data_IF_328820262952
#
_entry.id   IF_328820262952
#
_cell.length_a   1.000
_cell.length_b   1.000
_cell.length_c   1.000
_cell.angle_alpha   90.00
_cell.angle_beta   90.00
_cell.angle_gamma   90.00
#
_symmetry.space_group_name_H-M   'P 1'
#
loop_
_entity.id
_entity.type
_entity.pdbx_description
1 polymer ?
#
# COMPACT_ATOMS: atom_id res chain seq x y z
N UNK A 1 -12.61 -20.37 -17.95
CA UNK A 1 -12.08 -18.74 -18.56
C UNK A 1 -12.58 -17.82 -17.32
N UNK A 2 -11.42 -17.96 -16.68
CA UNK A 2 -11.28 -17.05 -15.06
C UNK A 2 -10.77 -15.68 -16.46
N UNK A 3 -11.81 -14.85 -16.03
CA UNK A 3 -11.56 -13.35 -15.94
C UNK A 3 -10.38 -13.02 -14.67
N UNK A 4 -9.12 -12.71 -14.91
CA UNK A 4 -8.38 -12.50 -13.88
C UNK A 4 -8.60 -10.97 -14.02
N UNK A 5 -9.72 -10.83 -12.83
CA UNK A 5 -10.33 -9.11 -12.70
C UNK A 5 -8.92 -8.47 -12.15
N UNK A 6 -7.88 -7.71 -12.44
CA UNK A 6 -7.43 -6.84 -12.48
C UNK A 6 -7.84 -5.91 -11.26
N UNK A 7 -7.42 -5.85 -10.35
CA UNK A 7 -7.25 -4.80 -8.92
C UNK A 7 -7.21 -3.62 -9.35
N UNK A 8 -6.57 -3.20 -9.85
CA UNK A 8 -6.17 -2.09 -10.57
C UNK A 8 -6.32 -2.10 -12.07
N UNK A 9 -7.06 -1.07 -12.79
CA UNK A 9 -7.45 -0.98 -14.07
C UNK A 9 -5.80 -0.76 -14.75
N UNK A 10 -5.48 -1.16 -15.50
CA UNK A 10 -4.05 -0.69 -16.29
C UNK A 10 -4.28 0.22 -17.62
N UNK A 11 -3.51 1.46 -17.42
CA UNK A 11 -4.01 2.14 -18.29
C UNK A 11 -3.46 2.31 -19.41
N UNK A 12 -2.61 0.91 -19.81
CA UNK A 12 -1.72 0.82 -21.22
C UNK A 12 -2.30 -0.59 -21.75
N UNK A 13 -3.10 -1.04 -23.04
CA UNK A 13 -3.55 -2.60 -23.16
C UNK A 13 -2.08 -3.04 -23.11
N UNK A 14 -2.04 -4.45 -22.80
CA UNK A 14 -0.71 -5.45 -22.89
C UNK A 14 -0.01 -5.44 -24.34
N UNK A 15 -0.60 -5.53 -25.28
CA UNK A 15 -0.25 -5.52 -26.42
C UNK A 15 0.35 -4.40 -27.16
N UNK A 16 0.56 -3.84 -26.15
CA UNK A 16 1.96 -2.00 -26.59
C UNK A 16 2.25 -1.78 -25.50
N UNK A 17 2.46 -2.56 -24.39
CA UNK A 17 3.03 -2.93 -23.03
C UNK A 17 4.44 -3.47 -23.41
N UNK A 18 5.39 -3.07 -24.01
CA UNK A 18 6.45 -3.53 -23.93
C UNK A 18 7.70 -3.15 -23.42
N UNK A 19 8.87 -4.21 -24.05
CA UNK A 19 10.38 -3.71 -23.12
C UNK A 19 10.58 -3.16 -21.47
N UNK A 20 9.29 -3.67 -21.03
CA UNK A 20 9.11 -3.34 -19.31
C UNK A 20 9.22 -4.48 -18.72
N UNK A 21 9.22 -5.62 -19.12
CA UNK A 21 8.93 -6.94 -18.65
C UNK A 21 10.18 -7.09 -17.48
N UNK A 22 11.37 -6.80 -18.07
CA UNK A 22 12.35 -6.91 -16.67
C UNK A 22 11.95 -5.91 -15.58
N UNK A 23 11.85 -4.57 -15.78
CA UNK A 23 11.49 -4.07 -14.57
C UNK A 23 10.14 -5.01 -13.43
N UNK A 24 8.94 -5.68 -13.97
CA UNK A 24 7.96 -6.02 -13.95
C UNK A 24 8.03 -7.13 -13.13
N UNK A 25 9.03 -8.15 -13.73
CA UNK A 25 9.90 -9.08 -12.69
C UNK A 25 10.86 -8.98 -11.83
N UNK A 26 11.68 -8.10 -11.81
CA UNK A 26 12.28 -7.28 -10.74
C UNK A 26 11.62 -6.79 -9.49
N UNK A 27 10.36 -5.94 -9.54
CA UNK A 27 9.72 -5.51 -8.56
C UNK A 27 8.85 -7.09 -8.19
N UNK A 28 8.34 -7.54 -8.79
CA UNK A 28 7.65 -8.65 -8.52
C UNK A 28 8.16 -9.65 -7.88
N UNK A 29 9.48 -10.04 -8.00
CA UNK A 29 10.37 -11.25 -7.60
C UNK A 29 10.88 -10.76 -6.02
N UNK A 30 10.99 -8.68 -5.99
CA UNK A 30 11.76 -8.44 -4.91
C UNK A 30 10.81 -8.43 -3.95
N UNK A 31 9.55 -7.88 -4.30
CA UNK A 31 8.23 -8.39 -3.74
C UNK A 31 8.10 -9.28 -2.73
N UNK A 32 7.96 -10.72 -3.53
CA UNK A 32 8.07 -12.13 -3.09
C UNK A 32 9.55 -12.58 -2.26
N UNK A 33 10.41 -11.96 -2.30
CA UNK A 33 11.65 -11.91 -1.66
C UNK A 33 11.52 -11.71 -0.49
N UNK A 34 10.44 -10.43 -0.05
CA UNK A 34 10.40 -10.35 1.60
C UNK A 34 9.83 -10.92 2.03
N UNK A 35 8.96 -11.90 1.88
CA UNK A 35 8.73 -13.31 2.56
C UNK A 35 9.55 -14.10 3.67
N UNK A 36 10.85 -14.23 2.96
CA UNK A 36 12.21 -14.44 3.45
C UNK A 36 13.00 -12.99 3.85
N UNK A 37 12.62 -11.99 3.92
CA UNK A 37 13.41 -10.72 4.19
C UNK A 37 14.16 -10.42 3.69
N UNK A 38 14.33 -10.62 2.36
CA UNK A 38 15.65 -10.38 1.49
C UNK A 38 15.53 -9.15 0.92
N UNK A 39 14.55 -8.68 0.84
CA UNK A 39 14.26 -7.53 0.29
C UNK A 39 14.29 -6.03 1.17
N UNK A 40 14.90 -5.64 0.59
CA UNK A 40 14.73 -3.48 1.37
C UNK A 40 13.92 -2.74 0.18
N UNK A 41 13.42 -1.90 0.95
CA UNK A 41 12.76 -0.65 0.07
C UNK A 41 13.47 -0.26 -0.62
N UNK A 42 12.90 -0.18 -2.10
CA UNK A 42 13.44 0.09 -3.41
C UNK A 42 13.00 1.29 -3.91
N UNK A 43 13.55 2.25 -4.61
CA UNK A 43 12.79 3.48 -5.47
C UNK A 43 13.07 3.34 -7.00
N UNK A 44 11.71 3.56 -7.63
CA UNK A 44 12.00 3.93 -8.91
C UNK A 44 11.88 5.31 -9.44
N UNK A 45 13.22 5.82 -10.19
CA UNK A 45 13.16 7.38 -10.37
C UNK A 45 13.05 7.29 -11.95
N UNK A 46 12.59 8.16 -12.04
CA UNK A 46 12.52 8.82 -13.82
C UNK A 46 11.73 9.93 -14.16
N UNK A 47 12.12 10.32 -15.28
CA UNK A 47 10.53 11.62 -15.78
C UNK A 47 9.52 11.05 -15.97
N UNK A 48 8.63 12.36 -15.51
CA UNK A 48 7.14 12.13 -15.43
C UNK A 48 6.78 11.41 -16.71
N UNK A 49 5.67 10.80 -16.75
CA UNK A 49 5.03 10.49 -18.04
C UNK A 49 5.88 8.91 -18.51
N UNK A 50 6.94 8.31 -17.88
CA UNK A 50 7.73 7.46 -17.81
C UNK A 50 6.91 5.62 -18.17
N UNK A 51 5.76 5.92 -17.40
CA UNK A 51 5.24 4.50 -17.08
C UNK A 51 5.09 4.26 -15.91
N UNK A 52 5.73 4.91 -14.98
CA UNK A 52 6.19 4.15 -13.72
C UNK A 52 5.03 3.45 -12.32
N UNK A 53 4.38 4.52 -12.50
CA UNK A 53 2.91 4.20 -11.89
C UNK A 53 2.01 2.55 -12.87
N UNK A 54 2.32 2.80 -13.78
CA UNK A 54 2.02 1.53 -15.05
C UNK A 54 2.97 0.31 -14.40
N UNK A 55 4.03 0.39 -14.16
CA UNK A 55 4.87 -0.64 -13.70
C UNK A 55 4.03 -1.21 -12.46
N UNK A 56 4.23 -0.27 -11.31
CA UNK A 56 3.42 -0.96 -10.00
C UNK A 56 2.32 -1.08 -10.37
N UNK A 57 1.27 -0.71 -10.79
CA UNK A 57 -0.44 -1.62 -11.25
C UNK A 57 -0.27 -2.65 -11.62
N UNK A 58 0.32 -3.02 -12.55
CA UNK A 58 0.88 -4.97 -12.96
C UNK A 58 1.60 -5.44 -12.05
N UNK A 59 2.78 -5.07 -11.31
CA UNK A 59 3.20 -5.69 -10.32
C UNK A 59 2.06 -5.75 -9.51
N UNK A 60 1.33 -4.85 -8.85
CA UNK A 60 0.19 -5.51 -7.64
C UNK A 60 -0.56 -6.12 -7.86
N UNK A 61 -1.11 -6.21 -9.56
CA UNK A 61 -2.22 -6.88 -9.88
C UNK A 61 -1.65 -8.21 -9.85
N UNK A 62 -0.56 -8.54 -10.65
CA UNK A 62 0.04 -10.10 -10.34
C UNK A 62 -0.06 -10.25 -8.99
N UNK A 63 0.90 -9.73 -7.89
CA UNK A 63 0.65 -10.55 -6.88
C UNK A 63 -0.36 -10.22 -6.17
N UNK A 64 -1.74 -9.59 -6.28
CA UNK A 64 -3.20 -9.58 -5.74
C UNK A 64 -3.68 -11.24 -6.31
N UNK A 65 -3.59 -11.15 -7.56
CA UNK A 65 -3.58 -12.43 -8.19
C UNK A 65 -3.20 -14.11 -8.53
N UNK A 66 -2.00 -13.76 -8.74
CA UNK A 66 -1.15 -15.12 -8.84
C UNK A 66 -0.46 -15.68 -7.46
N UNK A 67 -0.34 -15.13 -6.44
CA UNK A 67 -0.32 -15.92 -5.40
C UNK A 67 -1.27 -17.49 -4.66
N UNK A 68 -0.34 -17.97 -4.29
CA UNK A 68 -1.19 -19.27 -3.59
C UNK A 68 -0.95 -19.17 -2.29
N UNK A 69 -2.66 -18.78 -1.93
CA UNK A 69 -2.67 -18.11 -0.32
C UNK A 69 -2.93 -19.56 0.86
N UNK A 70 -2.44 -20.49 0.44
CA UNK A 70 -2.17 -21.65 1.39
C UNK A 70 -0.73 -21.34 1.44
N UNK A 71 0.16 -21.10 0.86
CA UNK A 71 1.86 -20.57 1.00
C UNK A 71 2.19 -19.34 2.08
N UNK A 72 3.01 -19.19 1.96
CA UNK A 72 3.38 -17.51 2.69
C UNK A 72 3.27 -16.74 1.57
N UNK A 73 2.76 -15.78 1.65
CA UNK A 73 2.28 -14.73 1.07
C UNK A 73 2.59 -13.17 1.23
N UNK A 74 2.79 -12.27 0.18
CA UNK A 74 3.36 -11.12 0.38
C UNK A 74 1.56 -10.07 0.24
N UNK A 75 0.76 -9.78 0.88
CA UNK A 75 0.35 -8.56 0.89
C UNK A 75 0.56 -7.53 0.24
N UNK A 76 -0.04 -7.37 -1.20
CA UNK A 76 0.44 -5.81 -2.09
C UNK A 76 -0.59 -4.79 -1.27
N UNK A 77 -0.21 -3.56 -1.15
CA UNK A 77 -0.55 -2.27 -0.79
C UNK A 77 -0.27 -1.43 -1.17
N UNK A 78 -1.81 -0.66 -2.66
CA UNK A 78 -0.89 0.25 -3.66
C UNK A 78 -1.03 1.65 -2.81
N UNK A 79 -0.67 2.73 -2.95
CA UNK A 79 -0.71 4.01 -2.61
C UNK A 79 -0.39 5.10 -3.08
N UNK A 80 -1.23 6.05 -3.68
CA UNK A 80 -0.66 7.07 -4.64
C UNK A 80 -1.16 8.45 -3.87
N UNK A 81 0.12 8.99 -3.92
CA UNK A 81 0.21 10.48 -3.17
C UNK A 81 -1.05 11.99 -3.88
N UNK A 82 -2.05 12.35 -3.01
CA UNK A 82 -2.75 12.88 -3.92
C UNK A 82 -1.60 14.47 -4.53
N UNK A 83 -2.49 15.24 -5.50
CA UNK A 83 -1.30 16.13 -6.12
C UNK A 83 -2.24 17.33 -4.90
N UNK A 84 -3.15 17.39 -4.41
CA UNK A 84 -3.89 18.24 -3.59
C UNK A 84 -3.69 18.37 -2.24
N UNK A 85 -4.22 19.86 -1.96
CA UNK A 85 -3.65 20.18 -0.70
C UNK A 85 -4.53 19.01 0.26
N UNK A 86 -3.50 18.47 1.12
CA UNK A 86 -4.62 17.64 2.25
C UNK A 86 -4.00 18.01 3.77
N UNK A 87 -4.67 18.00 4.60
CA UNK A 87 -4.77 18.03 6.40
C UNK A 87 -3.70 17.01 6.41
N UNK A 88 -3.06 16.98 7.33
CA UNK A 88 -2.56 15.87 8.32
C UNK A 88 -3.07 14.58 8.93
N UNK A 89 -4.89 14.99 9.28
CA UNK A 89 -5.78 14.47 9.66
C UNK A 89 -6.73 13.74 8.57
N UNK A 90 -6.59 14.39 7.50
CA UNK A 90 -7.39 13.88 6.33
C UNK A 90 -6.07 12.85 5.77
N UNK A 91 -4.56 13.08 5.45
CA UNK A 91 -3.84 12.33 5.29
C UNK A 91 -3.73 10.65 5.88
N UNK A 92 -3.90 10.83 7.23
CA UNK A 92 -3.83 9.95 8.20
C UNK A 92 -4.53 8.96 8.13
N UNK A 93 -6.37 9.44 7.92
CA UNK A 93 -7.51 8.89 7.96
C UNK A 93 -7.60 8.07 5.95
N UNK A 94 -7.38 8.95 5.66
CA UNK A 94 -7.03 8.61 4.44
C UNK A 94 -6.06 7.09 4.09
N UNK A 95 -4.65 6.98 4.67
CA UNK A 95 -3.74 6.27 4.65
C UNK A 95 -4.13 4.81 5.54
N UNK A 96 -4.73 5.48 6.10
CA UNK A 96 -5.22 3.85 6.84
C UNK A 96 -6.39 3.29 6.65
N UNK A 97 -7.78 4.02 5.98
CA UNK A 97 -8.62 3.81 5.52
C UNK A 97 -7.62 2.74 4.02
N UNK A 98 -6.72 3.03 2.93
CA UNK A 98 -6.46 2.69 2.00
C UNK A 98 -5.88 1.19 2.48
N UNK A 99 -5.10 1.47 3.64
CA UNK A 99 -4.12 0.20 4.38
C UNK A 99 -5.16 -1.25 4.58
N UNK A 100 -6.34 -0.72 5.31
CA UNK A 100 -7.40 -1.56 5.94
C UNK A 100 -8.16 -1.96 4.63
N UNK A 101 -8.49 -0.95 3.52
CA UNK A 101 -9.41 -1.79 2.26
C UNK A 101 -8.57 -2.88 1.66
N UNK A 102 -6.91 -2.95 1.17
CA UNK A 102 -5.90 -3.45 0.81
C UNK A 102 -5.99 -4.79 1.67
N UNK A 103 -5.67 -4.61 2.76
CA UNK A 103 -5.80 -5.70 3.53
C UNK A 103 -6.73 -6.87 3.43
N UNK A 104 -7.67 -6.14 3.91
CA UNK A 104 -9.37 -7.02 3.70
C UNK A 104 -9.14 -7.49 2.36
N UNK A 105 -9.50 -6.69 1.80
CA UNK A 105 -9.26 -7.19 0.13
C UNK A 105 -8.58 -8.50 0.04
N UNK A 106 -7.19 -8.23 -0.15
CA UNK A 106 -6.62 -9.93 0.03
C UNK A 106 -6.89 -10.61 0.70
N UNK A 107 -7.30 -10.71 1.77
CA UNK A 107 -7.45 -11.69 2.97
C UNK A 107 -8.44 -12.16 2.77
N UNK A 108 -9.76 -11.22 2.36
CA UNK A 108 -11.21 -12.11 2.02
C UNK A 108 -11.49 -12.45 0.27
N UNK A 109 -10.08 -11.90 -0.48
CA UNK A 109 -10.50 -12.13 -1.97
C UNK A 109 -11.65 -11.61 -2.98
N UNK A 110 -11.65 -10.08 -1.86
CA UNK A 110 -12.96 -9.33 -2.18
C UNK A 110 -12.48 -7.96 -2.58
N UNK A 111 -12.44 -8.18 -3.79
CA UNK A 111 -11.96 -6.41 -5.06
C UNK A 111 -12.90 -5.61 -4.52
N UNK A 112 -13.97 -6.10 -4.32
CA UNK A 112 -15.25 -4.71 -4.08
C UNK A 112 -14.57 -3.87 -2.80
N UNK A 113 -13.91 -4.70 -1.50
CA UNK A 113 -13.79 -3.63 -0.72
C UNK A 113 -12.69 -2.80 -0.90
N UNK A 114 -11.78 -2.57 -1.95
CA UNK A 114 -11.44 -1.23 -2.48
C UNK A 114 -12.15 0.07 -2.71
N UNK A 115 -13.25 -0.16 -3.12
CA UNK A 115 -14.07 0.78 -3.12
C UNK A 115 -15.30 0.78 -2.14
N UNK A 116 -16.00 -0.26 -1.66
CA UNK A 116 -16.97 -0.33 -0.69
C UNK A 116 -16.85 -1.02 0.86
N UNK A 117 -17.58 -0.59 1.52
CA UNK A 117 -18.34 0.57 1.64
C UNK A 117 -17.43 1.61 1.87
N UNK A 118 -18.30 3.02 1.12
CA UNK A 118 -17.86 4.43 1.26
C UNK A 118 -17.49 4.52 3.10
N UNK A 119 -17.87 4.37 3.87
CA UNK A 119 -17.97 4.80 5.06
C UNK A 119 -16.78 3.83 5.65
N UNK A 120 -15.74 4.59 6.50
CA UNK A 120 -14.56 3.86 7.06
C UNK A 120 -15.11 2.97 8.32
N UNK A 121 -16.05 3.65 9.21
CA UNK A 121 -16.94 3.04 10.50
C UNK A 121 -17.46 1.15 9.72
N UNK A 122 -18.48 1.31 8.94
CA UNK A 122 -18.85 0.39 8.12
C UNK A 122 -17.64 -0.93 7.66
N UNK A 123 -16.81 -0.51 6.92
CA UNK A 123 -15.65 -1.54 6.81
C UNK A 123 -14.63 -1.90 7.90
N UNK A 124 -14.44 -1.16 8.95
CA UNK A 124 -14.04 -1.67 10.06
C UNK A 124 -15.22 -2.80 10.34
N UNK A 125 -16.33 -2.18 10.83
CA UNK A 125 -17.52 -3.17 11.64
C UNK A 125 -17.39 -4.51 10.41
N UNK A 126 -17.45 -4.54 8.97
CA UNK A 126 -17.61 -5.28 7.96
C UNK A 126 -16.29 -6.44 8.40
N UNK A 127 -14.83 -5.73 8.45
CA UNK A 127 -13.86 -6.49 9.17
C UNK A 127 -13.64 -7.19 10.12
N UNK A 128 -14.17 -6.35 11.29
CA UNK A 128 -14.82 -7.35 12.12
C UNK A 128 -15.35 -8.73 12.80
N UNK A 129 -16.38 -8.36 11.17
CA UNK A 129 -16.85 -9.62 11.38
C UNK A 129 -16.55 -10.52 10.24
N UNK A 130 -16.29 -10.45 9.52
CA UNK A 130 -15.28 -11.36 8.06
C UNK A 130 -14.20 -11.48 8.51
N UNK A 131 -12.88 -10.78 9.03
CA UNK A 131 -11.47 -11.69 9.31
C UNK A 131 -11.50 -11.85 10.69
N UNK A 132 -11.05 -13.06 10.84
CA UNK A 132 -10.58 -13.42 12.63
C UNK A 132 -9.07 -12.17 13.04
N UNK A 133 -9.88 -11.68 14.65
CA UNK A 133 -9.30 -10.61 15.10
C UNK A 133 -7.67 -11.01 15.48
N UNK A 134 -7.18 -11.24 14.59
CA UNK A 134 -5.30 -11.40 15.14
C UNK A 134 -4.59 -10.04 15.76
N UNK A 135 -3.69 -10.28 16.38
CA UNK A 135 -3.34 -9.09 17.09
C UNK A 135 -2.75 -8.07 16.23
N UNK A 136 -2.65 -7.57 15.07
CA UNK A 136 -2.02 -6.78 14.05
C UNK A 136 -3.12 -6.23 13.53
N UNK A 137 -4.18 -7.24 13.18
CA UNK A 137 -5.91 -6.78 12.44
C UNK A 137 -5.90 -5.64 14.19
N UNK A 138 -6.10 -6.02 15.22
CA UNK A 138 -6.58 -5.44 16.23
C UNK A 138 -5.48 -4.14 16.24
N UNK A 139 -4.65 -4.40 15.91
CA UNK A 139 -3.55 -2.63 16.13
C UNK A 139 -3.99 -1.90 14.64
N UNK A 140 -4.49 -2.19 13.87
CA UNK A 140 -4.86 -1.46 13.02
C UNK A 140 -6.82 -0.71 13.21
N UNK A 141 -7.33 -1.81 13.70
CA UNK A 141 -8.70 -1.35 14.04
C UNK A 141 -8.63 0.17 15.02
N UNK A 142 -8.01 -0.43 15.74
CA UNK A 142 -7.43 0.32 16.98
C UNK A 142 -6.74 2.08 16.75
N UNK A 143 -5.97 1.83 16.17
CA UNK A 143 -5.48 3.08 15.30
C UNK A 143 -6.28 3.99 14.27
N UNK A 144 -7.07 3.03 13.38
CA UNK A 144 -8.69 3.93 12.70
C UNK A 144 -9.51 4.15 13.68
N UNK A 145 -9.91 3.79 14.56
CA UNK A 145 -10.64 4.08 15.64
C UNK A 145 -10.00 5.21 16.17
N UNK A 146 -8.73 5.20 16.76
CA UNK A 146 -8.30 6.34 17.61
C UNK A 146 -8.03 7.73 16.81
N UNK A 147 -7.67 7.43 15.48
CA UNK A 147 -7.73 8.75 14.44
C UNK A 147 -8.81 9.17 14.02
N UNK A 148 -10.27 8.59 13.79
CA UNK A 148 -11.48 8.44 13.57
C UNK A 148 -11.79 9.71 14.77
N UNK A 149 -11.73 9.09 16.31
CA UNK A 149 -11.84 10.39 17.07
C UNK A 149 -10.92 11.04 17.44
N UNK A 150 -10.13 11.62 16.59
CA UNK A 150 -8.88 12.21 16.98
C UNK A 150 -7.85 12.55 18.73
N UNK A 151 -8.29 10.83 18.65
CA UNK A 151 -7.67 10.71 19.99
C UNK A 151 -5.96 10.30 19.75
N UNK A 152 -5.70 10.29 18.75
CA UNK A 152 -3.45 10.33 18.29
C UNK A 152 -3.09 11.82 18.06
N UNK A 153 -1.94 12.22 19.10
CA UNK A 153 -1.16 12.81 18.90
C UNK A 153 -0.83 13.66 17.48
N UNK A 154 -0.13 12.91 16.96
CA UNK A 154 0.60 11.90 15.62
C UNK A 154 -0.41 11.40 14.41
N UNK A 155 -1.10 11.66 14.21
CA UNK A 155 -1.97 10.58 13.43
C UNK A 155 -1.26 10.20 12.29
N UNK A 156 -0.48 11.21 11.78
CA UNK A 156 0.16 10.68 10.28
C UNK A 156 1.57 9.42 10.61
N UNK A 157 2.10 9.65 11.30
CA UNK A 157 3.06 9.20 12.22
C UNK A 157 2.33 7.80 12.16
N UNK A 158 1.37 7.62 13.21
CA UNK A 158 0.78 6.28 13.63
C UNK A 158 0.16 5.61 12.01
N UNK A 159 -0.44 6.17 11.15
CA UNK A 159 -0.85 5.73 9.92
C UNK A 159 0.14 5.16 9.08
N UNK A 160 1.55 5.77 9.19
CA UNK A 160 2.56 5.62 8.07
C UNK A 160 2.98 3.94 8.68
N UNK A 161 3.38 3.83 10.05
CA UNK A 161 3.97 3.05 10.60
C UNK A 161 3.21 1.90 11.01
N UNK A 162 1.62 1.86 10.60
CA UNK A 162 0.70 0.80 10.71
C UNK A 162 0.48 -0.33 9.73
N UNK A 163 1.22 -0.19 8.35
CA UNK A 163 1.45 -1.66 7.80
C UNK A 163 2.32 -2.37 8.23
N UNK A 164 3.96 -1.74 8.73
CA UNK A 164 5.11 -1.87 9.67
C UNK A 164 4.65 -2.88 11.10
N UNK A 165 3.73 -2.54 11.36
CA UNK A 165 3.22 -2.43 13.17
C UNK A 165 2.23 -4.09 12.83
N UNK A 166 1.25 -4.10 12.13
CA UNK A 166 1.08 -5.03 11.75
C UNK A 166 2.17 -5.93 10.83
N UNK A 167 2.52 -5.67 9.89
CA UNK A 167 3.25 -6.76 9.29
C UNK A 167 4.23 -7.85 10.66
N UNK A 168 4.54 -6.96 11.70
CA UNK A 168 5.43 -7.47 12.67
C UNK A 168 4.69 -8.45 13.30
N UNK A 169 3.47 -7.82 14.11
CA UNK A 169 2.60 -8.46 15.23
C UNK A 169 2.06 -9.55 14.53
N UNK A 170 1.88 -9.54 13.16
CA UNK A 170 0.88 -11.15 13.19
C UNK A 170 2.33 -12.07 12.10
N UNK A 171 3.71 -11.79 12.09
CA UNK A 171 4.62 -12.41 11.45
C UNK A 171 4.26 -12.99 9.94
N UNK A 172 3.92 -11.70 9.45
CA UNK A 172 3.16 -11.69 8.09
C UNK A 172 4.04 -10.88 7.08
N UNK A 173 3.92 -11.19 5.88
CA UNK A 173 4.64 -9.55 4.58
C UNK A 173 3.73 -9.03 4.27
N UNK A 174 4.19 -7.97 3.94
CA UNK A 174 3.27 -6.40 3.66
C UNK A 174 4.13 -6.00 2.45
N UNK A 175 3.96 -5.84 0.88
CA UNK A 175 4.97 -4.85 0.64
C UNK A 175 3.68 -3.05 0.19
N UNK A 176 4.47 -2.58 0.46
CA UNK A 176 3.83 -0.83 0.42
C UNK A 176 4.71 -0.52 -0.99
N UNK A 177 3.56 -0.53 -1.63
CA UNK A 177 3.78 0.01 -3.63
C UNK A 177 3.29 1.81 -3.65
N UNK A 178 4.26 2.72 -3.31
CA UNK A 178 4.07 4.17 -3.21
C UNK A 178 3.97 4.85 -4.40
N UNK A 179 3.18 5.52 -5.14
CA UNK A 179 3.40 6.24 -6.12
C UNK A 179 3.10 7.44 -5.97
N UNK A 180 3.61 8.21 -6.78
CA UNK A 180 4.10 9.87 -7.06
C UNK A 180 4.67 10.37 -5.59
N UNK A 181 5.23 9.46 -4.97
CA UNK A 181 6.00 9.88 -3.70
C UNK A 181 6.74 11.45 -3.68
N UNK A 182 7.43 11.83 -5.12
CA UNK A 182 7.19 13.38 -4.88
C UNK A 182 6.51 14.33 -4.09
N UNK A 183 4.71 14.11 -4.43
CA UNK A 183 3.86 14.61 -3.77
C UNK A 183 3.97 15.12 -2.40
N UNK A 184 4.54 14.50 -1.92
CA UNK A 184 4.82 14.56 -0.18
C UNK A 184 5.46 15.70 0.28
N UNK A 185 6.60 16.41 -0.85
CA UNK A 185 7.38 17.51 -0.58
C UNK A 185 7.00 18.44 -1.39
N UNK A 186 5.45 18.42 -2.19
CA UNK A 186 4.89 20.12 -2.63
C UNK A 186 4.69 20.61 -1.21
N UNK A 187 4.89 22.36 -1.94
CA UNK A 187 4.19 23.57 -0.71
C UNK A 187 2.93 23.46 -0.25
N UNK A 188 2.28 22.30 -0.91
CA UNK A 188 0.74 21.59 -0.47
C UNK A 188 0.36 21.42 0.70
N UNK A 189 1.34 20.92 1.70
CA UNK A 189 1.23 20.10 3.04
C UNK A 189 2.13 21.10 3.91
N UNK A 190 1.02 21.95 4.98
CA UNK A 190 1.59 22.50 6.10
C UNK A 190 2.79 21.70 6.88
N UNK A 191 2.80 20.40 6.24
CA UNK A 191 3.59 19.67 7.51
C UNK A 191 4.31 18.69 6.54
N UNK A 192 5.74 18.14 7.06
CA UNK A 192 6.31 17.30 6.55
C UNK A 192 5.67 15.78 7.10
N UNK A 193 5.87 14.72 6.33
CA UNK A 193 5.53 13.45 6.73
C UNK A 193 6.92 12.83 6.17
N UNK A 194 7.50 13.07 5.83
CA UNK A 194 8.75 12.28 4.73
C UNK A 194 9.28 11.33 5.85
N UNK A 195 9.64 12.69 7.43
CA UNK A 195 10.74 11.58 8.16
C UNK A 195 9.73 10.84 8.95
N UNK A 196 8.66 10.27 8.81
CA UNK A 196 7.53 9.41 9.52
C UNK A 196 7.86 8.23 9.28
N UNK A 197 8.36 7.64 7.68
CA UNK A 197 8.88 7.17 6.70
C UNK A 197 10.38 6.13 6.74
N UNK A 198 11.26 7.39 7.50
CA UNK A 198 12.76 6.67 7.77
C UNK A 198 12.75 5.09 8.54
N UNK A 199 11.32 5.13 9.61
CA UNK A 199 11.78 3.82 10.44
C UNK A 199 10.50 2.91 9.86
N UNK A 200 9.56 3.28 8.68
CA UNK A 200 8.62 2.31 8.02
C UNK A 200 9.56 1.45 6.60
N UNK A 201 10.52 2.22 6.08
CA UNK A 201 11.17 1.69 4.84
C UNK A 201 12.08 0.85 5.41
N UNK A 202 12.54 0.97 6.50
CA UNK A 202 13.56 -0.23 7.01
C UNK A 202 12.96 -1.52 7.32
N UNK A 203 11.64 -1.51 7.45
CA UNK A 203 11.06 -2.82 7.93
C UNK A 203 11.44 -4.17 6.85
N UNK A 204 12.18 -4.90 7.24
CA UNK A 204 12.41 -6.29 6.27
C UNK A 204 10.98 -7.15 5.91
N UNK A 205 10.29 -7.02 6.51
CA UNK A 205 8.45 -7.41 6.71
C UNK A 205 7.57 -6.89 6.08
N UNK A 206 8.02 -5.34 5.65
CA UNK A 206 7.08 -4.03 5.40
C UNK A 206 7.89 -3.51 3.89
N UNK A 207 8.94 -3.93 3.06
CA UNK A 207 9.16 -3.22 2.30
C UNK A 207 8.58 -2.41 1.70
N UNK A 208 8.93 -0.88 1.05
CA UNK A 208 8.34 0.09 0.43
C UNK A 208 9.05 -0.27 -0.69
N UNK A 209 8.06 -0.17 -2.35
CA UNK A 209 8.81 -0.19 -3.54
C UNK A 209 8.14 1.30 -3.43
N UNK A 210 8.67 2.47 -4.38
CA UNK A 210 8.20 3.94 -4.27
C UNK A 210 8.57 4.33 -5.30
N UNK A 211 7.73 5.18 -6.02
CA UNK A 211 7.60 6.14 -7.27
C UNK A 211 8.46 7.38 -7.22
N UNK A 212 8.90 7.89 -7.84
CA UNK A 212 9.28 9.34 -7.75
C UNK A 212 9.77 10.02 -9.19
N UNK A 213 9.72 11.24 -9.73
CA UNK A 213 10.19 12.29 -9.84
C UNK A 213 11.74 12.63 -9.88
N UNK A 214 12.71 12.48 -10.75
CA UNK A 214 14.04 12.83 -10.16
C UNK A 214 13.88 14.29 -10.39
N UNK A 215 13.20 14.89 -10.81
CA UNK A 215 13.40 16.42 -10.86
C UNK A 215 12.99 17.19 -9.45
N UNK A 216 12.80 16.55 -8.49
CA UNK A 216 11.72 16.86 -7.64
C UNK A 216 11.91 16.27 -6.48
N UNK A 217 13.17 15.32 -6.27
CA UNK A 217 13.72 15.10 -5.02
C UNK A 217 15.50 14.81 -4.44
#
# INVERSE_FOLDING_TARGET
MSSNQNVIEPLVPEEVYTDRQEHLDYFYKAALKAITRRTMSTVLLGQRRMGKTEIFTRVVNRLFSEQNHQEEVVIPVFFTFPEENITRDSFALQYVENFLRWFSAFRLRNIALLKTPHNLNELIEYIEKNIPITRGLFIAIDAAKAIIKKGVVMPAQVAIMLPKDVAYADDITIAMFLDEFQNTRLPHLDFSIVGFFQTSVESPRCPHFVTGSAMSI
#
